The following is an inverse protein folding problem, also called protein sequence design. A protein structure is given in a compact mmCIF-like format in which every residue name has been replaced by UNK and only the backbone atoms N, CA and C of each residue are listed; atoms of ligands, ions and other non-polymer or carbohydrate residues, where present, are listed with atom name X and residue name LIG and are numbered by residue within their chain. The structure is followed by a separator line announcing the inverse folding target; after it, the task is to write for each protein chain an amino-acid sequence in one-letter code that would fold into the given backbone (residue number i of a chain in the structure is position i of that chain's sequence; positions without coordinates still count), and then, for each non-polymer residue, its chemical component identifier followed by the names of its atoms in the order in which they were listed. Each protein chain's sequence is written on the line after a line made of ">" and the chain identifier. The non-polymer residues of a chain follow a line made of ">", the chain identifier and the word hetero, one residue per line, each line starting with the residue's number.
data_IF_907492729585
#
_entry.id   IF_907492729585
#
_cell.length_a   1.000
_cell.length_b   1.000
_cell.length_c   1.000
_cell.angle_alpha   90.00
_cell.angle_beta   90.00
_cell.angle_gamma   90.00
#
_symmetry.space_group_name_H-M   'P 1'
#
loop_
_entity.id
_entity.type
_entity.pdbx_description
1 polymer ?
#
# COMPACT_ATOMS: atom_id res chain seq x y z
N UNK A 1 -51.41 13.37 13.68
CA UNK A 1 -51.15 12.20 14.82
C UNK A 1 -49.43 12.37 15.05
N UNK A 2 -49.02 13.38 15.94
CA UNK A 2 -47.35 13.26 16.57
C UNK A 2 -47.30 11.90 16.09
N UNK A 3 -45.42 11.80 16.34
CA UNK A 3 -45.27 10.50 16.80
C UNK A 3 -45.22 10.43 18.07
N UNK A 4 -45.68 9.55 18.90
CA UNK A 4 -45.57 8.68 19.67
C UNK A 4 -44.61 8.91 20.96
N UNK A 5 -44.97 9.56 22.34
CA UNK A 5 -43.68 10.18 22.89
C UNK A 5 -42.83 9.16 23.37
N UNK A 6 -43.40 7.70 23.74
CA UNK A 6 -42.59 6.41 23.58
C UNK A 6 -41.58 6.46 22.20
N UNK A 7 -42.31 6.49 21.03
CA UNK A 7 -40.96 5.84 20.42
C UNK A 7 -39.91 7.38 20.02
N UNK A 8 -40.26 8.54 20.39
CA UNK A 8 -39.23 9.76 20.54
C UNK A 8 -38.32 9.59 21.29
N UNK A 9 -38.29 8.64 22.63
CA UNK A 9 -37.66 8.31 23.84
C UNK A 9 -36.93 6.91 23.59
N UNK A 10 -37.33 6.11 22.75
CA UNK A 10 -36.78 5.04 22.42
C UNK A 10 -35.66 4.91 20.93
N UNK A 11 -35.99 6.00 20.47
CA UNK A 11 -35.01 6.39 19.69
C UNK A 11 -33.83 6.94 19.89
N UNK A 12 -33.93 8.22 20.91
CA UNK A 12 -33.10 9.01 21.73
C UNK A 12 -32.25 7.37 22.72
N UNK A 13 -32.53 6.84 23.07
CA UNK A 13 -31.81 5.80 23.29
C UNK A 13 -30.97 4.79 22.94
N UNK A 14 -31.47 4.70 21.90
CA UNK A 14 -30.81 3.62 21.00
C UNK A 14 -30.07 4.42 20.47
N UNK A 15 -29.96 5.66 19.71
CA UNK A 15 -28.46 6.96 19.56
C UNK A 15 -27.79 6.68 20.60
N UNK A 16 -28.36 6.57 21.96
CA UNK A 16 -27.11 7.13 23.25
C UNK A 16 -26.21 5.83 23.32
N UNK A 17 -26.65 4.88 22.70
CA UNK A 17 -26.46 3.82 22.91
C UNK A 17 -25.23 3.23 21.91
N UNK A 18 -25.40 3.73 20.90
CA UNK A 18 -24.57 3.59 19.27
C UNK A 18 -23.21 4.47 19.97
N UNK A 19 -23.06 5.26 20.50
CA UNK A 19 -21.48 5.95 20.66
C UNK A 19 -20.97 4.98 21.81
N UNK A 20 -21.97 4.33 22.85
CA UNK A 20 -21.45 3.87 23.78
C UNK A 20 -20.51 2.59 23.38
N UNK A 21 -21.63 1.97 22.69
CA UNK A 21 -20.95 0.59 21.85
C UNK A 21 -19.92 0.35 20.80
N UNK A 22 -20.03 1.77 20.02
CA UNK A 22 -19.00 2.19 19.42
C UNK A 22 -17.49 2.55 19.62
N UNK A 23 -17.52 3.18 21.09
CA UNK A 23 -16.65 3.31 22.24
C UNK A 23 -15.72 2.40 22.13
N UNK A 24 -16.65 0.92 22.82
CA UNK A 24 -15.84 -0.42 23.43
C UNK A 24 -15.59 -0.91 22.00
N UNK A 25 -16.37 -0.79 21.07
CA UNK A 25 -15.60 -1.59 19.88
C UNK A 25 -14.36 -1.51 19.36
N UNK A 26 -14.13 -0.05 19.43
CA UNK A 26 -13.29 0.46 18.78
C UNK A 26 -11.62 0.21 20.03
N UNK A 27 -11.90 0.60 21.21
CA UNK A 27 -10.70 0.32 22.36
C UNK A 27 -10.49 -1.42 21.91
N UNK A 28 -11.23 -2.58 22.16
CA UNK A 28 -11.33 -3.79 21.54
C UNK A 28 -10.40 -3.40 20.11
N UNK A 29 -10.83 -3.26 19.07
CA UNK A 29 -10.61 -2.91 17.98
C UNK A 29 -8.88 -2.30 17.56
N UNK A 30 -8.57 -1.33 18.83
CA UNK A 30 -7.48 -0.83 18.52
C UNK A 30 -5.99 -1.84 19.46
N UNK A 31 -6.99 -2.55 20.68
CA UNK A 31 -5.90 -3.35 21.64
C UNK A 31 -5.72 -5.17 20.43
N UNK A 32 -6.33 -5.47 20.28
CA UNK A 32 -6.15 -6.44 18.97
C UNK A 32 -5.47 -6.14 17.95
N UNK A 33 -6.02 -5.33 17.06
CA UNK A 33 -4.51 -4.74 16.09
C UNK A 33 -4.18 -3.97 15.66
N UNK A 34 -3.55 -3.18 17.05
CA UNK A 34 -2.46 -2.44 16.95
C UNK A 34 -1.29 -2.98 17.73
N UNK A 35 -1.85 -3.73 18.93
CA UNK A 35 -0.87 -4.33 20.29
C UNK A 35 -0.76 -6.06 19.93
N UNK A 36 -1.65 -6.45 19.56
CA UNK A 36 -1.67 -7.74 18.93
C UNK A 36 -1.13 -8.08 17.85
N UNK A 37 -0.70 -7.38 16.73
CA UNK A 37 0.00 -7.51 15.03
C UNK A 37 -0.77 -8.37 14.68
N UNK A 38 -0.40 -8.88 13.01
CA UNK A 38 -0.99 -9.38 11.99
C UNK A 38 -0.96 -11.38 11.87
N UNK A 39 -2.13 -11.68 12.80
CA UNK A 39 -1.93 -13.13 13.51
C UNK A 39 -1.44 -13.80 11.97
N UNK A 40 -1.56 -13.20 11.22
CA UNK A 40 -1.13 -14.94 9.36
C UNK A 40 0.44 -14.89 9.84
N UNK A 41 1.46 -14.64 10.52
CA UNK A 41 2.79 -15.58 10.50
C UNK A 41 2.76 -15.94 11.68
N UNK A 42 1.59 -16.28 12.58
CA UNK A 42 1.53 -17.18 13.30
C UNK A 42 0.69 -18.27 13.40
N UNK A 43 -0.59 -17.98 12.50
CA UNK A 43 -1.10 -19.05 11.95
C UNK A 43 -0.56 -20.20 10.79
N UNK A 44 0.36 -19.48 10.14
CA UNK A 44 0.61 -19.76 8.95
C UNK A 44 1.60 -20.36 8.55
N UNK A 45 2.98 -20.12 9.71
CA UNK A 45 3.66 -20.36 10.03
C UNK A 45 5.07 -19.88 9.03
N UNK A 46 6.96 -20.66 9.45
CA UNK A 46 7.37 -19.47 8.98
C UNK A 46 7.60 -19.80 7.28
N UNK A 47 7.26 -20.97 6.68
CA UNK A 47 7.64 -21.16 5.51
C UNK A 47 6.29 -20.58 4.13
N UNK A 48 5.32 -19.69 4.52
CA UNK A 48 4.69 -19.53 3.70
C UNK A 48 4.90 -18.52 3.16
N UNK A 49 4.54 -18.66 1.33
CA UNK A 49 4.94 -17.51 0.09
C UNK A 49 4.14 -16.27 0.35
N UNK A 50 4.88 -15.12 0.56
CA UNK A 50 4.39 -13.86 0.63
C UNK A 50 3.22 -13.36 0.15
N UNK A 51 2.84 -14.44 -1.30
CA UNK A 51 1.72 -14.25 -1.69
C UNK A 51 -0.05 -14.35 -1.00
N UNK A 52 0.54 -15.78 -0.52
CA UNK A 52 -0.74 -16.62 0.20
C UNK A 52 -0.58 -15.95 1.62
N UNK A 53 0.06 -15.21 1.91
CA UNK A 53 0.05 -14.40 3.06
C UNK A 53 -0.58 -12.98 2.97
N UNK A 54 -0.49 -12.72 1.45
CA UNK A 54 -1.49 -11.18 1.19
C UNK A 54 -2.87 -11.65 1.02
N UNK A 55 -2.81 -13.00 0.57
CA UNK A 55 -4.05 -13.14 0.29
C UNK A 55 -5.33 -13.35 1.21
N UNK A 56 -4.26 -14.29 2.57
CA UNK A 56 -4.89 -14.44 3.86
C UNK A 56 -5.44 -13.32 4.60
N UNK A 57 -4.32 -12.12 4.62
CA UNK A 57 -4.54 -10.61 5.21
C UNK A 57 -5.71 -10.20 4.23
N UNK A 58 -6.16 -10.13 3.15
CA UNK A 58 -7.01 -9.77 2.74
C UNK A 58 -8.37 -10.53 3.34
N UNK A 59 -8.74 -11.47 2.82
CA UNK A 59 -9.70 -12.08 3.80
C UNK A 59 -10.35 -11.70 5.23
N UNK A 60 -9.28 -11.29 5.86
CA UNK A 60 -8.89 -11.11 7.26
C UNK A 60 -9.28 -9.79 7.19
N UNK A 61 -9.16 -8.86 6.09
CA UNK A 61 -8.50 -7.33 6.32
C UNK A 61 -7.78 -6.74 6.52
N UNK A 62 -6.39 -7.49 7.06
CA UNK A 62 -5.44 -7.29 7.62
C UNK A 62 -4.21 -6.19 6.82
N UNK A 63 -4.81 -6.04 5.50
CA UNK A 63 -4.12 -5.40 4.40
C UNK A 63 -4.78 -3.88 3.94
N UNK A 64 -5.96 -3.48 5.01
CA UNK A 64 -6.37 -2.33 5.10
C UNK A 64 -5.74 -1.34 5.76
N UNK A 65 -6.01 -0.05 5.24
CA UNK A 65 -5.98 1.02 6.26
C UNK A 65 -6.29 0.70 8.03
N UNK A 66 -6.08 1.03 9.18
CA UNK A 66 -6.31 1.35 10.52
C UNK A 66 -7.72 1.39 10.80
N UNK A 67 -8.05 3.04 9.89
CA UNK A 67 -9.35 3.79 10.64
C UNK A 67 -9.70 4.16 9.45
N UNK A 68 -9.38 5.29 8.06
CA UNK A 68 -8.93 5.85 7.66
C UNK A 68 -8.19 5.96 6.42
N UNK A 69 -8.25 5.39 5.23
CA UNK A 69 -7.27 5.51 4.06
C UNK A 69 -7.15 4.95 2.73
N UNK A 70 -6.26 5.90 1.70
CA UNK A 70 -7.05 5.66 0.23
C UNK A 70 -5.96 4.28 -0.08
N UNK A 71 -4.65 4.40 0.54
CA UNK A 71 -3.33 3.73 0.35
C UNK A 71 -3.35 2.67 1.39
N UNK A 72 -2.68 1.51 1.43
CA UNK A 72 -2.74 0.30 2.33
C UNK A 72 -1.22 -0.16 1.60
N UNK A 73 -0.23 -0.40 2.85
CA UNK A 73 1.15 -1.67 2.20
C UNK A 73 0.58 -2.99 1.94
N UNK A 74 1.63 -2.93 0.43
CA UNK A 74 1.54 -4.35 0.31
C UNK A 74 2.82 -5.14 0.56
N UNK A 75 2.72 -6.48 0.63
CA UNK A 75 3.59 -7.16 0.95
C UNK A 75 4.32 -7.58 -0.56
N UNK A 76 4.10 -7.06 -1.58
CA UNK A 76 4.23 -7.39 -2.92
C UNK A 76 5.80 -6.69 -2.84
N UNK A 77 6.11 -5.71 -2.11
CA UNK A 77 7.75 -5.12 -1.65
C UNK A 77 8.10 -5.54 -0.26
N UNK A 78 9.93 -5.70 -0.28
CA UNK A 78 9.94 -6.26 0.92
C UNK A 78 10.41 -5.03 1.58
N UNK A 79 9.94 -4.77 2.80
CA UNK A 79 11.08 -3.48 3.50
C UNK A 79 12.66 -3.66 3.86
N UNK A 80 13.12 -4.69 2.83
CA UNK A 80 14.53 -4.83 2.95
C UNK A 80 15.10 -3.77 2.26
N UNK A 81 15.10 -2.70 2.80
CA UNK A 81 16.94 -1.98 2.22
C UNK A 81 17.43 -0.73 3.58
N UNK A 82 17.97 -1.79 4.73
CA UNK A 82 19.15 -0.61 5.25
C UNK A 82 20.45 -0.36 4.21
N UNK A 83 20.83 0.67 4.63
CA UNK A 83 22.11 1.43 3.84
C UNK A 83 21.37 2.00 2.41
N UNK A 84 21.93 3.28 1.97
CA UNK A 84 21.59 3.58 0.61
C UNK A 84 21.93 2.91 -0.65
N UNK A 85 21.01 2.45 -1.10
CA UNK A 85 21.39 1.95 -2.12
C UNK A 85 21.70 3.00 -3.61
N UNK A 86 23.30 2.66 -4.18
CA UNK A 86 23.42 3.54 -5.27
C UNK A 86 23.00 2.41 -6.67
N UNK A 87 22.25 3.21 -7.79
CA UNK A 87 22.05 3.30 -8.51
C UNK A 87 22.77 4.13 -9.75
N UNK A 88 23.45 2.87 -10.05
CA UNK A 88 24.16 3.47 -11.72
C UNK A 88 23.22 3.66 -12.79
N UNK A 89 23.79 4.92 -13.88
CA UNK A 89 22.88 5.14 -14.66
C UNK A 89 22.36 3.56 -15.69
N UNK A 90 21.11 3.38 -16.22
CA UNK A 90 20.66 2.54 -16.91
C UNK A 90 19.39 2.15 -16.16
N UNK A 91 19.00 0.46 -16.48
CA UNK A 91 17.86 0.50 -16.05
C UNK A 91 17.87 -0.73 -14.97
N UNK A 92 17.23 -0.74 -13.65
CA UNK A 92 17.04 -1.32 -12.55
C UNK A 92 15.60 -1.95 -12.10
N UNK A 93 15.55 -3.71 -12.22
CA UNK A 93 14.42 -4.18 -12.01
C UNK A 93 13.74 -3.66 -10.78
N UNK A 94 12.35 -3.60 -10.34
CA UNK A 94 12.13 -3.91 -8.87
C UNK A 94 12.02 -5.54 -8.07
N UNK A 95 12.73 -5.76 -7.03
CA UNK A 95 12.72 -6.96 -6.58
C UNK A 95 11.40 -7.25 -6.29
N UNK A 96 9.73 -7.23 -7.05
CA UNK A 96 8.72 -7.90 -6.11
C UNK A 96 8.98 -9.27 -5.48
N UNK A 97 7.88 -9.63 -4.24
CA UNK A 97 7.92 -10.70 -4.08
C UNK A 97 6.98 -11.73 -4.88
N UNK A 98 6.09 -10.75 -5.55
CA UNK A 98 4.87 -11.53 -6.14
C UNK A 98 4.43 -10.67 -6.94
N UNK A 99 3.81 -11.21 -8.15
CA UNK A 99 2.73 -10.87 -9.31
C UNK A 99 1.58 -9.64 -8.59
N UNK A 100 2.12 -8.21 -9.46
CA UNK A 100 1.17 -7.24 -9.08
C UNK A 100 -0.24 -7.78 -9.63
N UNK A 101 -1.66 -7.04 -8.98
CA UNK A 101 -3.27 -8.29 -9.33
C UNK A 101 -3.17 -7.15 -10.72
N UNK A 102 -3.88 -7.57 -11.43
CA UNK A 102 -4.26 -6.62 -12.82
C UNK A 102 -5.20 -5.17 -12.17
N UNK A 103 -5.32 -4.55 -13.10
CA UNK A 103 -6.44 -3.56 -12.69
C UNK A 103 -6.13 -2.62 -11.69
N UNK A 104 -4.97 -2.73 -10.73
CA UNK A 104 -5.52 -2.08 -9.42
C UNK A 104 -4.08 -1.00 -9.85
N UNK A 105 -4.56 0.07 -9.00
CA UNK A 105 -3.77 0.96 -9.12
C UNK A 105 -2.73 1.44 -7.59
N UNK A 106 -1.47 1.22 -8.21
CA UNK A 106 -0.32 1.27 -7.10
C UNK A 106 0.38 2.50 -7.11
N UNK A 107 0.72 2.95 -5.51
CA UNK A 107 1.47 4.11 -5.77
C UNK A 107 3.25 3.69 -4.94
N UNK A 108 4.04 4.28 -5.99
CA UNK A 108 5.50 3.76 -5.48
C UNK A 108 6.22 5.13 -4.72
N UNK A 109 6.40 5.17 -3.52
CA UNK A 109 7.07 6.25 -2.95
C UNK A 109 8.37 5.55 -2.75
N UNK A 110 8.99 6.67 -3.20
CA UNK A 110 10.35 6.78 -3.19
C UNK A 110 11.76 8.01 -2.67
N UNK A 111 12.03 7.27 -1.96
CA UNK A 111 13.14 8.51 -0.96
C UNK A 111 14.72 8.57 -2.05
N UNK A 112 15.11 9.44 -3.07
CA UNK A 112 16.62 9.46 -3.49
C UNK A 112 16.89 10.63 -3.84
N UNK A 113 18.09 10.87 -3.86
CA UNK A 113 19.27 12.04 -4.53
C UNK A 113 19.93 11.23 -5.61
N UNK A 114 20.25 12.83 -6.25
CA UNK A 114 21.28 12.75 -7.35
C UNK A 114 22.85 12.68 -6.51
N UNK A 115 23.35 12.09 -7.17
CA UNK A 115 25.18 12.06 -6.53
C UNK A 115 26.00 12.18 -7.78
N UNK A 116 27.30 13.34 -7.20
CA UNK A 116 28.22 13.17 -8.07
C UNK A 116 28.72 11.88 -8.16
N UNK A 117 29.59 11.64 -9.26
CA UNK A 117 30.18 10.46 -9.70
C UNK A 117 31.42 10.47 -10.29
N UNK A 118 32.21 9.45 -10.61
CA UNK A 118 33.64 9.66 -11.17
C UNK A 118 33.17 9.62 -12.84
N UNK A 119 33.33 10.89 -13.54
CA UNK A 119 32.52 10.93 -15.18
C UNK A 119 31.50 11.97 -15.08
N UNK A 120 30.62 12.09 -13.88
CA UNK A 120 29.79 12.98 -13.57
C UNK A 120 29.93 14.19 -12.48
N UNK A 121 30.69 14.86 -12.95
CA UNK A 121 31.00 16.18 -11.82
C UNK A 121 29.91 17.46 -11.58
N UNK A 122 28.79 17.13 -11.88
CA UNK A 122 27.90 18.15 -11.88
C UNK A 122 26.56 18.01 -12.56
N UNK A 123 25.36 16.81 -11.86
CA UNK A 123 23.89 16.62 -11.80
C UNK A 123 23.35 16.92 -10.84
N UNK A 124 23.31 18.29 -11.18
CA UNK A 124 22.03 18.48 -10.02
C UNK A 124 20.38 18.43 -10.73
N UNK A 125 20.43 17.05 -11.67
CA UNK A 125 19.19 16.81 -12.47
C UNK A 125 19.38 15.08 -13.18
N UNK A 126 19.36 14.55 -12.06
CA UNK A 126 18.95 12.93 -12.21
C UNK A 126 17.77 12.30 -12.79
N UNK A 127 17.45 12.25 -13.73
CA UNK A 127 16.08 11.76 -14.06
C UNK A 127 15.71 10.52 -13.53
N UNK A 128 15.11 10.27 -12.93
CA UNK A 128 14.36 8.73 -12.80
C UNK A 128 13.34 8.45 -13.62
N UNK A 129 13.46 7.60 -14.41
CA UNK A 129 11.95 6.94 -15.51
C UNK A 129 11.56 5.99 -15.11
N UNK A 130 9.88 5.81 -15.06
CA UNK A 130 9.08 4.20 -14.34
C UNK A 130 8.96 3.79 -15.58
N UNK A 131 8.94 2.38 -15.57
CA UNK A 131 8.14 1.97 -16.81
C UNK A 131 8.08 0.31 -16.88
N UNK A 132 6.95 -0.18 -17.05
CA UNK A 132 6.83 -1.52 -17.31
C UNK A 132 7.85 -2.47 -18.38
N UNK A 133 8.20 -3.37 -18.16
CA UNK A 133 8.64 -4.07 -19.64
C UNK A 133 8.10 -4.32 -21.00
N UNK A 134 6.54 -4.41 -20.55
CA UNK A 134 6.20 -3.90 -21.44
C UNK A 134 5.12 -3.15 -22.12
N UNK A 135 5.83 -2.01 -21.28
CA UNK A 135 5.40 -0.45 -22.07
C UNK A 135 6.64 -0.13 -22.88
N UNK A 136 7.56 -0.91 -22.58
CA UNK A 136 9.26 -0.66 -22.88
C UNK A 136 8.81 -0.90 -24.70
N UNK A 137 8.12 -1.95 -24.72
CA UNK A 137 7.70 -1.89 -26.58
C UNK A 137 6.81 -1.74 -27.04
N UNK A 138 5.66 -0.93 -26.22
CA UNK A 138 4.39 -0.74 -26.65
C UNK A 138 4.90 1.45 -27.19
N UNK A 139 4.56 1.93 -27.77
CA UNK A 139 4.67 3.35 -27.89
C UNK A 139 3.28 3.72 -27.34
N UNK A 140 1.92 3.54 -27.48
CA UNK A 140 1.09 3.87 -26.84
C UNK A 140 0.37 2.93 -25.78
N UNK A 141 1.37 2.56 -24.84
CA UNK A 141 0.46 1.70 -23.22
C UNK A 141 0.41 3.16 -22.57
N UNK A 142 -0.71 3.41 -22.19
CA UNK A 142 -1.34 4.16 -21.14
C UNK A 142 -0.63 4.11 -19.79
N UNK A 143 1.04 4.79 -19.24
CA UNK A 143 1.16 4.74 -17.92
C UNK A 143 -0.31 5.61 -17.65
N UNK A 144 -0.32 5.52 -16.36
CA UNK A 144 -1.26 6.84 -15.47
C UNK A 144 -0.65 7.44 -15.27
N UNK A 145 0.10 8.42 -15.20
CA UNK A 145 0.04 9.74 -14.59
C UNK A 145 1.43 10.20 -14.65
N UNK A 146 2.82 10.91 -13.73
CA UNK A 146 3.61 11.34 -13.83
C UNK A 146 4.59 9.83 -13.90
N UNK A 147 5.05 9.88 -14.46
CA UNK A 147 6.22 8.29 -14.90
C UNK A 147 7.70 9.15 -14.75
N UNK A 148 7.83 9.95 -14.39
CA UNK A 148 9.67 11.16 -14.41
C UNK A 148 9.32 11.74 -13.20
N UNK A 149 10.27 11.99 -12.78
CA UNK A 149 11.25 12.39 -11.48
C UNK A 149 12.47 13.10 -11.79
N UNK A 150 12.63 14.31 -11.61
CA UNK A 150 13.88 14.64 -11.34
C UNK A 150 13.96 15.20 -9.77
N UNK A 151 15.26 14.62 -9.74
CA UNK A 151 16.31 14.54 -8.41
C UNK A 151 17.65 15.56 -8.58
N UNK A 152 17.97 16.49 -7.65
CA UNK A 152 18.74 16.91 -6.96
C UNK A 152 19.60 16.60 -6.24
N UNK A 153 20.73 16.80 -5.68
CA UNK A 153 22.01 16.66 -4.49
C UNK A 153 21.34 16.49 -3.22
N UNK A 154 19.87 16.96 -3.16
CA UNK A 154 19.31 16.97 -2.07
C UNK A 154 18.30 15.34 -1.85
N UNK A 155 17.87 15.40 -0.77
CA UNK A 155 17.14 14.46 -0.17
C UNK A 155 16.06 14.03 -0.82
N UNK A 156 14.75 13.85 -2.00
CA UNK A 156 13.73 14.22 -1.76
C UNK A 156 13.05 12.52 -2.29
N UNK A 157 11.76 13.26 -1.46
CA UNK A 157 10.53 11.91 -1.42
C UNK A 157 9.76 12.05 -2.84
N UNK A 158 9.56 10.88 -3.50
CA UNK A 158 8.89 11.12 -4.65
C UNK A 158 7.49 9.93 -4.46
N UNK A 159 6.39 10.26 -5.08
CA UNK A 159 4.92 9.30 -5.11
C UNK A 159 5.06 9.15 -7.17
N UNK A 160 5.00 8.32 -7.44
CA UNK A 160 5.11 7.60 -8.26
C UNK A 160 3.58 6.91 -8.88
N UNK A 161 2.58 7.28 -9.57
CA UNK A 161 1.05 6.50 -9.08
C UNK A 161 0.98 5.89 -10.94
N UNK A 162 0.81 4.45 -10.07
CA UNK A 162 0.69 3.77 -11.95
C UNK A 162 -0.52 2.81 -11.66
N UNK A 163 -0.93 2.27 -12.44
CA UNK A 163 -2.15 1.13 -13.28
C UNK A 163 -1.46 0.15 -13.71
N UNK A 164 -1.79 -1.15 -13.04
CA UNK A 164 -1.46 -2.72 -13.72
C UNK A 164 -2.72 -3.08 -14.56
N UNK A 165 -2.49 -3.14 -15.67
CA UNK A 165 -3.81 -3.26 -16.89
C UNK A 165 -3.39 -4.71 -17.30
N UNK A 166 -2.43 -5.73 -16.41
CA UNK A 166 -2.30 -7.09 -16.71
C UNK A 166 -2.13 -7.77 -15.33
N UNK A 167 -2.00 -9.15 -15.11
CA UNK A 167 -0.88 -9.71 -14.26
C UNK A 167 0.52 -8.96 -14.61
N UNK A 168 1.16 -8.55 -13.55
CA UNK A 168 2.26 -7.89 -13.62
C UNK A 168 3.34 -8.83 -13.29
N UNK A 169 3.98 -9.70 -13.72
CA UNK A 169 5.24 -10.55 -13.44
C UNK A 169 5.99 -9.59 -12.49
N UNK A 170 6.80 -10.81 -10.98
CA UNK A 170 7.54 -10.04 -10.24
C UNK A 170 8.29 -9.25 -10.67
N UNK A 171 9.08 -9.30 -11.99
CA UNK A 171 10.23 -8.27 -12.46
C UNK A 171 9.80 -7.29 -13.82
N UNK A 172 8.55 -7.19 -13.99
CA UNK A 172 8.48 -6.67 -15.14
C UNK A 172 8.01 -4.86 -14.38
N UNK A 173 8.08 -4.29 -13.41
CA UNK A 173 8.51 -3.27 -13.13
C UNK A 173 9.86 -2.57 -12.86
N UNK A 174 10.46 -1.52 -13.85
CA UNK A 174 11.01 -1.23 -13.87
C UNK A 174 11.59 0.16 -13.87
N UNK A 175 12.98 0.73 -13.05
CA UNK A 175 13.03 2.27 -13.12
C UNK A 175 14.33 2.28 -14.05
N UNK A 176 14.04 3.08 -14.98
CA UNK A 176 15.88 3.71 -15.58
C UNK A 176 15.95 5.15 -14.73
N UNK A 177 17.80 4.92 -14.66
CA UNK A 177 18.74 6.37 -14.19
C UNK A 177 18.83 6.99 -15.52
N UNK A 178 18.66 7.89 -15.23
CA UNK A 178 19.24 9.26 -16.64
C UNK A 178 20.03 9.77 -16.22
N UNK A 179 21.37 10.36 -16.75
CA UNK A 179 21.92 11.31 -16.41
C UNK A 179 23.05 10.51 -15.61
N UNK A 180 22.92 10.99 -14.24
CA UNK A 180 23.90 10.42 -12.73
C UNK A 180 23.36 9.51 -12.08
N UNK A 181 24.23 8.72 -11.52
CA UNK A 181 24.04 7.81 -9.95
C UNK A 181 23.11 8.35 -9.60
N UNK A 182 22.00 7.66 -9.07
CA UNK A 182 20.87 8.07 -7.92
C UNK A 182 21.38 7.46 -6.65
N UNK A 183 21.36 7.86 -5.94
CA UNK A 183 21.14 7.05 -4.00
C UNK A 183 19.67 7.14 -3.87
N UNK A 184 18.91 5.93 -3.78
CA UNK A 184 17.67 5.21 -2.79
C UNK A 184 18.16 4.69 -1.69
N UNK A 185 17.10 5.49 -0.68
CA UNK A 185 17.44 5.43 0.87
C UNK A 185 15.88 4.27 1.18
N UNK A 186 14.71 4.85 0.23
CA UNK A 186 13.48 3.97 0.80
C UNK A 186 12.68 3.81 -0.43
N UNK A 187 12.08 2.69 -0.57
CA UNK A 187 11.16 2.39 -2.05
C UNK A 187 9.92 1.63 -0.83
N UNK A 188 8.89 2.18 -0.70
CA UNK A 188 7.75 1.74 -0.36
C UNK A 188 6.72 1.50 -1.41
N UNK A 189 6.11 0.53 -1.98
CA UNK A 189 5.12 0.08 -2.90
C UNK A 189 3.74 0.22 -1.89
N UNK A 190 2.77 1.15 -2.27
CA UNK A 190 1.23 1.15 -1.68
C UNK A 190 0.38 0.83 -2.81
N UNK A 191 -1.11 -0.03 -2.58
CA UNK A 191 -1.94 -0.47 -3.25
C UNK A 191 -3.02 0.55 -2.95
N UNK A 192 -3.77 0.81 -3.81
CA UNK A 192 -4.63 2.22 -3.70
C UNK A 192 -6.40 1.28 -3.18
N UNK A 193 -6.99 1.41 -2.46
CA UNK A 193 -7.75 1.29 -1.70
C UNK A 193 -9.37 1.60 -2.66
N UNK A 194 -9.90 0.90 -3.03
CA UNK A 194 -11.72 0.96 -3.10
C UNK A 194 -12.45 2.40 -2.68
N UNK A 195 -12.04 3.07 -1.22
CA UNK A 195 -12.89 3.36 -0.87
C UNK A 195 -12.28 4.23 0.37
N UNK A 196 -12.25 4.95 1.07
CA UNK A 196 -11.76 5.84 2.18
C UNK A 196 -12.17 4.82 3.54
N UNK A 197 -13.41 4.37 3.43
CA UNK A 197 -13.86 3.96 4.38
C UNK A 197 -13.31 1.94 4.52
N UNK A 198 -12.88 1.35 3.33
CA UNK A 198 -12.27 0.30 3.24
C UNK A 198 -11.45 -0.11 4.44
N UNK A 199 -11.74 -0.11 5.48
CA UNK A 199 -10.63 0.06 6.79
C UNK A 199 -10.51 -1.28 7.33
N UNK A 200 -10.12 -1.96 8.18
CA UNK A 200 -9.73 -3.12 9.35
C UNK A 200 -10.68 -2.51 10.24
N UNK A 201 -11.32 -1.39 10.81
CA UNK A 201 -12.18 -0.76 11.59
C UNK A 201 -13.42 -0.75 11.25
N UNK A 202 -13.97 -0.63 9.34
CA UNK A 202 -15.14 -0.93 9.18
C UNK A 202 -15.42 -2.41 8.76
N UNK A 203 -13.93 -2.89 8.35
CA UNK A 203 -14.38 -4.59 7.95
C UNK A 203 -14.72 -5.21 9.88
N UNK A 204 -14.38 -4.64 10.58
CA UNK A 204 -14.35 -5.77 12.04
C UNK A 204 -15.97 -5.16 12.31
N UNK A 205 -16.38 -3.97 12.33
CA UNK A 205 -17.69 -3.65 12.66
C UNK A 205 -18.26 -4.55 11.79
N UNK A 206 -18.44 -4.62 10.53
CA UNK A 206 -19.42 -5.21 9.50
C UNK A 206 -19.32 -6.47 9.84
N UNK A 207 -18.13 -7.02 10.21
CA UNK A 207 -18.22 -8.84 10.96
C UNK A 207 -18.62 -8.82 12.17
N UNK A 208 -18.68 -7.99 13.09
CA UNK A 208 -19.68 -7.89 14.45
C UNK A 208 -21.03 -7.82 14.11
N UNK A 209 -21.31 -7.01 13.04
CA UNK A 209 -23.04 -6.91 12.70
C UNK A 209 -23.89 -8.07 11.96
N UNK A 210 -22.66 -8.92 11.71
CA UNK A 210 -22.91 -10.36 11.08
C UNK A 210 -23.09 -11.18 11.75
N UNK A 211 -22.37 -10.94 13.29
CA UNK A 211 -22.38 -12.10 14.12
C UNK A 211 -21.35 -13.58 13.76
N UNK A 212 -20.40 -12.81 12.79
CA UNK A 212 -19.81 -13.48 11.92
C UNK A 212 -18.11 -13.51 12.84
N UNK A 213 -17.89 -14.29 13.53
CA UNK A 213 -16.70 -14.32 14.29
C UNK A 213 -15.61 -15.78 13.53
N UNK A 214 -15.56 -15.85 12.52
CA UNK A 214 -14.87 -16.92 11.78
C UNK A 214 -14.77 -17.89 12.25
N UNK A 215 -15.92 -18.41 12.69
CA UNK A 215 -16.04 -19.80 12.98
C UNK A 215 -16.80 -20.38 11.86
N UNK A 216 -16.00 -21.29 10.59
CA UNK A 216 -17.06 -22.02 10.08
C UNK A 216 -15.76 -23.03 9.59
N UNK A 217 -15.74 -24.32 9.41
CA UNK A 217 -15.03 -25.18 9.93
C UNK A 217 -14.38 -25.86 8.04
#
# INVERSE_FOLDING_TARGET
>A
MGPPIMGRYLARRLLQMIPTVLGVLLITFLLFNVVGGSPASMVLGEHISPLALEDFDEQRGFNKPLILGRWAATRAWADAAPEPRRWNPGEHSLPLKFALRPQTKYRLILEARAVSGPGFPNIGKTTLRFFQTLEKIRPNFPMIGKNQAEFSNDWKIIALDFQTLEKSAANDLCLAVEGGPLEVRSIQLRRRMDSVLDTQFFFFLRQVARLDFGTSS
#
